data_IF_259093031692
#
_entry.id   IF_259093031692
#
_cell.length_a   1.000
_cell.length_b   1.000
_cell.length_c   1.000
_cell.angle_alpha   90.00
_cell.angle_beta   90.00
_cell.angle_gamma   90.00
#
_symmetry.space_group_name_H-M   'P 1'
#
loop_
_entity.id
_entity.type
_entity.pdbx_description
1 polymer ?
#
# COMPACT_ATOMS: atom_id res chain seq x y z
N UNK A 1 -20.51 17.01 -12.97
CA UNK A 1 -18.99 17.81 -11.76
C UNK A 1 -17.69 16.47 -12.12
N UNK A 2 -16.78 16.96 -12.24
CA UNK A 2 -15.65 16.14 -12.15
C UNK A 2 -14.77 15.77 -10.87
N UNK A 3 -15.49 16.38 -9.65
CA UNK A 3 -14.48 16.13 -8.55
C UNK A 3 -14.08 14.63 -8.55
N UNK A 4 -14.33 13.42 -8.76
CA UNK A 4 -13.82 12.18 -8.71
C UNK A 4 -12.40 12.00 -9.60
N UNK A 5 -12.36 12.88 -10.32
CA UNK A 5 -11.01 12.83 -11.17
C UNK A 5 -9.89 13.96 -10.22
N UNK A 6 -10.55 14.63 -9.41
CA UNK A 6 -9.34 15.08 -8.46
C UNK A 6 -9.73 14.81 -6.74
N UNK A 7 -10.42 13.68 -6.89
CA UNK A 7 -10.71 13.34 -5.20
C UNK A 7 -9.58 12.99 -4.43
N UNK A 8 -9.26 13.79 -3.33
CA UNK A 8 -8.03 13.89 -2.34
C UNK A 8 -8.10 12.04 -2.05
N UNK A 9 -7.28 12.16 -1.06
CA UNK A 9 -6.93 10.13 -0.46
C UNK A 9 -7.98 10.40 0.65
N UNK A 10 -8.53 9.18 1.51
CA UNK A 10 -9.85 9.45 2.49
C UNK A 10 -9.09 10.25 3.35
N UNK A 11 -10.12 10.98 4.30
CA UNK A 11 -9.07 11.95 5.75
C UNK A 11 -8.48 10.89 6.49
N UNK A 12 -7.84 11.61 7.12
CA UNK A 12 -6.93 10.93 8.32
C UNK A 12 -8.54 11.45 9.50
N UNK A 13 -8.04 10.13 10.23
CA UNK A 13 -8.81 9.95 11.42
C UNK A 13 -10.53 9.33 11.33
N UNK A 14 -10.76 8.71 10.05
CA UNK A 14 -11.73 7.70 9.21
C UNK A 14 -11.18 6.28 8.97
N UNK A 15 -12.08 5.71 10.07
CA UNK A 15 -11.80 4.19 9.54
C UNK A 15 -11.29 3.82 8.13
N UNK A 16 -10.12 3.59 7.90
CA UNK A 16 -10.18 2.38 6.84
C UNK A 16 -10.83 1.36 6.59
N UNK A 17 -11.41 1.50 5.00
CA UNK A 17 -11.99 0.56 4.08
C UNK A 17 -11.51 -0.86 4.24
N UNK A 18 -12.28 -2.30 4.97
CA UNK A 18 -11.57 -3.20 5.54
C UNK A 18 -11.45 -3.82 3.90
N UNK A 19 -10.84 -5.06 3.87
CA UNK A 19 -10.80 -5.59 2.38
C UNK A 19 -9.70 -6.71 2.75
N UNK A 20 -9.76 -7.85 2.07
CA UNK A 20 -9.30 -9.06 1.62
C UNK A 20 -8.71 -9.61 0.32
N UNK A 21 -7.18 -9.46 -0.12
CA UNK A 21 -6.60 -9.72 -1.17
C UNK A 21 -5.48 -11.01 -0.88
N UNK A 22 -5.26 -11.13 -1.80
CA UNK A 22 -4.40 -12.12 -2.15
C UNK A 22 -2.95 -11.70 -2.08
N UNK A 23 -2.21 -12.38 -1.46
CA UNK A 23 -0.64 -11.70 -1.15
C UNK A 23 0.11 -12.59 -2.58
N UNK A 24 1.49 -12.22 -2.85
CA UNK A 24 2.22 -12.87 -3.65
C UNK A 24 3.01 -14.13 -3.48
N UNK A 25 2.23 -14.59 -1.73
CA UNK A 25 3.24 -16.20 -1.57
C UNK A 25 1.83 -16.96 -1.18
N UNK A 26 0.32 -16.65 -2.10
CA UNK A 26 -0.55 -17.93 -2.19
C UNK A 26 -1.33 -17.94 -0.99
N UNK A 27 -0.96 -16.63 0.34
CA UNK A 27 -2.06 -16.66 1.51
C UNK A 27 -2.66 -15.21 0.69
N UNK A 28 -3.74 -14.75 2.12
CA UNK A 28 -4.60 -13.72 1.79
C UNK A 28 -4.54 -12.69 3.24
N UNK A 29 -4.14 -11.49 2.56
CA UNK A 29 -4.23 -10.18 3.86
C UNK A 29 -5.57 -9.84 4.02
N UNK A 30 -6.18 -9.83 4.89
CA UNK A 30 -7.63 -9.13 5.46
C UNK A 30 -6.97 -7.96 6.32
N UNK A 31 -7.25 -6.81 6.17
CA UNK A 31 -6.81 -5.76 7.03
C UNK A 31 -7.37 -5.42 9.10
N UNK A 32 -8.48 -6.03 8.76
CA UNK A 32 -9.12 -6.22 9.95
C UNK A 32 -8.59 -7.29 10.85
N UNK A 33 -7.85 -8.25 10.08
CA UNK A 33 -6.89 -9.56 11.04
C UNK A 33 -5.53 -8.50 11.31
N UNK A 34 -5.27 -7.44 11.22
CA UNK A 34 -4.19 -7.06 11.75
C UNK A 34 -4.56 -5.75 12.46
N UNK A 35 -5.52 -6.05 13.30
CA UNK A 35 -5.66 -4.90 14.39
C UNK A 35 -4.46 -5.03 15.25
N UNK A 36 -4.04 -3.84 16.22
CA UNK A 36 -2.85 -4.28 17.32
C UNK A 36 -1.89 -3.68 16.78
N UNK A 37 -1.57 -3.99 15.11
CA UNK A 37 -0.36 -3.47 13.87
C UNK A 37 -0.89 -2.47 13.53
N UNK A 38 0.25 -1.28 13.01
CA UNK A 38 -0.21 -0.24 12.37
C UNK A 38 0.16 -1.00 10.89
N UNK A 39 -0.58 -0.74 9.83
CA UNK A 39 -0.28 -0.90 8.50
C UNK A 39 -0.10 0.19 7.44
N UNK A 40 1.33 0.09 6.71
CA UNK A 40 1.10 0.96 5.32
C UNK A 40 1.04 0.55 4.60
N UNK A 41 -0.04 1.20 3.50
CA UNK A 41 -0.27 0.48 2.28
C UNK A 41 0.35 1.55 1.00
N UNK A 42 1.16 0.86 0.42
CA UNK A 42 1.07 1.50 -0.49
C UNK A 42 1.00 1.29 -1.89
N UNK A 43 -0.10 2.45 -2.38
CA UNK A 43 -0.97 2.06 -3.83
C UNK A 43 0.04 2.86 -4.97
N UNK A 44 0.62 1.93 -5.81
CA UNK A 44 1.50 2.21 -6.98
C UNK A 44 0.92 1.89 -8.17
N UNK A 45 1.64 2.50 -9.74
CA UNK A 45 0.90 2.06 -10.89
C UNK A 45 1.32 0.55 -11.22
N UNK A 46 2.49 0.31 -10.89
CA UNK A 46 3.05 -0.96 -12.14
C UNK A 46 4.36 -1.40 -11.59
N UNK A 47 4.40 -2.81 -11.47
CA UNK A 47 5.50 -3.72 -11.08
C UNK A 47 6.90 -3.20 -11.86
N UNK A 48 7.96 -3.16 -11.41
CA UNK A 48 9.47 -3.20 -11.94
C UNK A 48 8.85 -1.75 -12.97
N UNK A 49 8.64 -0.54 -13.00
CA UNK A 49 8.61 0.90 -13.20
C UNK A 49 9.68 1.38 -12.43
N UNK A 50 10.40 3.06 -13.10
CA UNK A 50 11.38 3.23 -12.48
C UNK A 50 10.80 3.91 -10.97
N UNK A 51 10.04 4.12 -10.94
CA UNK A 51 9.56 5.47 -9.65
C UNK A 51 8.74 4.28 -8.93
N UNK A 52 8.11 3.58 -9.31
CA UNK A 52 7.63 2.47 -8.31
C UNK A 52 9.02 1.44 -7.61
N UNK A 53 9.60 1.18 -8.56
CA UNK A 53 10.67 0.57 -7.85
C UNK A 53 11.80 1.20 -7.03
N UNK A 54 11.69 2.64 -7.41
CA UNK A 54 12.82 3.58 -6.00
C UNK A 54 11.33 3.51 -4.73
N UNK A 55 10.41 3.85 -4.85
CA UNK A 55 9.73 4.01 -4.04
C UNK A 55 9.69 2.65 -3.05
N UNK A 56 9.05 1.78 -3.39
CA UNK A 56 9.50 0.23 -2.58
C UNK A 56 10.78 -0.02 -2.06
N UNK A 57 12.04 0.63 -3.10
CA UNK A 57 12.97 0.16 -2.35
C UNK A 57 13.33 1.18 -1.38
N UNK A 58 12.72 2.09 -1.10
CA UNK A 58 12.96 3.31 -0.05
C UNK A 58 12.46 2.72 1.10
N UNK A 59 11.33 1.76 0.94
CA UNK A 59 10.61 1.03 2.29
C UNK A 59 11.10 -0.28 2.61
N UNK A 60 11.74 -0.92 1.94
CA UNK A 60 12.76 -2.13 2.15
C UNK A 60 13.58 -1.60 3.05
N UNK A 61 14.74 -0.61 2.40
CA UNK A 61 15.94 0.18 3.13
C UNK A 61 15.50 0.21 4.72
N UNK A 62 14.36 0.87 4.86
CA UNK A 62 13.91 1.22 5.93
C UNK A 62 13.22 0.43 6.91
N UNK A 63 13.18 -1.13 6.30
CA UNK A 63 12.07 -2.55 6.89
C UNK A 63 12.74 -2.84 8.52
N UNK A 64 14.10 -2.89 8.73
CA UNK A 64 14.32 -3.18 10.03
C UNK A 64 13.40 -1.89 10.78
N UNK A 65 13.50 -0.99 10.70
CA UNK A 65 13.18 0.56 11.73
C UNK A 65 11.57 0.24 11.55
N UNK A 66 10.87 0.14 10.43
CA UNK A 66 9.20 -0.32 9.78
C UNK A 66 8.76 -1.88 11.41
N UNK A 67 9.77 -2.72 11.53
CA UNK A 67 9.64 -3.88 12.45
C UNK A 67 9.72 -3.25 13.67
N UNK A 68 10.21 -2.87 14.02
CA UNK A 68 10.94 -2.65 15.09
C UNK A 68 9.73 -1.37 16.03
N UNK A 69 9.13 -0.63 15.16
CA UNK A 69 7.99 0.21 15.33
C UNK A 69 6.09 -0.93 15.41
N UNK A 70 6.32 -2.13 14.88
CA UNK A 70 5.41 -2.65 14.64
C UNK A 70 4.84 -2.70 13.38
N UNK A 71 5.63 -2.28 12.40
CA UNK A 71 4.28 -1.74 11.28
C UNK A 71 4.77 -2.70 10.19
N UNK A 72 3.55 -3.28 9.66
CA UNK A 72 3.13 -4.52 8.53
C UNK A 72 2.93 -3.24 7.39
N UNK A 73 3.90 -3.57 6.32
CA UNK A 73 4.09 -2.77 4.81
C UNK A 73 3.47 -3.37 3.89
N UNK A 74 2.73 -3.15 3.05
CA UNK A 74 1.98 -3.71 1.98
C UNK A 74 2.36 -2.98 0.65
N UNK A 75 2.95 -3.52 -0.43
CA UNK A 75 2.31 -2.89 -1.72
C UNK A 75 1.24 -3.12 -2.03
N UNK A 76 0.47 -2.33 -2.95
CA UNK A 76 -0.48 -2.61 -4.05
C UNK A 76 -0.84 -2.22 -5.09
N UNK A 77 -0.91 -3.09 -6.09
CA UNK A 77 -1.43 -2.89 -7.28
C UNK A 77 -2.45 -4.06 -8.15
N UNK A 78 -3.02 -4.01 -8.94
CA UNK A 78 -4.13 -4.42 -9.89
C UNK A 78 -3.18 -5.65 -10.41
N UNK A 79 -1.94 -5.75 -10.47
CA UNK A 79 -1.29 -6.77 -10.99
C UNK A 79 -1.17 -8.23 -10.89
N UNK A 80 -1.00 -8.96 -11.61
CA UNK A 80 -1.04 -10.85 -11.31
C UNK A 80 0.42 -11.41 -9.63
N UNK A 81 -0.34 -11.96 -8.77
CA UNK A 81 0.58 -12.81 -8.48
C UNK A 81 1.66 -13.23 -8.86
N UNK A 82 1.87 -13.71 -10.21
CA UNK A 82 3.34 -13.61 -10.92
C UNK A 82 4.38 -12.97 -11.39
N UNK A 83 4.04 -11.31 -11.91
CA UNK A 83 4.21 -10.32 -11.69
C UNK A 83 4.23 -10.03 -10.03
N UNK A 84 3.97 -10.05 -9.52
CA UNK A 84 4.30 -9.26 -7.98
C UNK A 84 5.92 -10.56 -7.76
N UNK A 85 5.75 -11.66 -7.81
CA UNK A 85 6.91 -12.56 -7.25
C UNK A 85 7.44 -11.90 -7.90
N UNK A 86 7.82 -11.88 -9.00
CA UNK A 86 9.09 -11.45 -10.14
C UNK A 86 9.88 -10.43 -9.77
N UNK A 87 8.73 -9.20 -9.22
CA UNK A 87 8.97 -7.77 -8.90
C UNK A 87 9.89 -7.81 -7.46
N UNK A 88 9.08 -8.27 -6.54
CA UNK A 88 9.59 -8.84 -5.33
C UNK A 88 11.17 -9.41 -5.55
N UNK A 89 11.03 -10.68 -6.07
CA UNK A 89 12.18 -11.17 -6.04
C UNK A 89 13.44 -10.41 -6.74
N UNK A 90 13.34 -9.85 -7.65
CA UNK A 90 14.37 -8.89 -8.00
C UNK A 90 14.92 -8.17 -7.44
N UNK A 91 13.90 -7.31 -6.55
CA UNK A 91 14.74 -6.04 -5.49
C UNK A 91 14.58 -6.81 -4.47
N UNK A 92 14.45 -7.94 -3.95
CA UNK A 92 14.24 -8.37 -2.29
C UNK A 92 13.47 -7.87 -1.66
N UNK A 93 12.49 -7.22 -1.97
CA UNK A 93 11.16 -7.01 -1.36
C UNK A 93 10.73 -7.59 0.61
N UNK A 94 10.87 -6.91 1.62
CA UNK A 94 10.92 -8.18 2.60
C UNK A 94 9.42 -8.07 3.22
N UNK A 95 8.14 -7.37 2.41
CA UNK A 95 7.43 -7.16 2.64
C UNK A 95 6.04 -7.86 1.45
N UNK A 96 4.80 -8.14 1.63
CA UNK A 96 3.83 -8.91 0.69
C UNK A 96 3.79 -7.62 -0.21
N UNK A 97 2.85 -7.86 -1.76
CA UNK A 97 2.81 -7.36 -2.91
C UNK A 97 1.98 -8.11 -2.91
N UNK A 98 0.05 -6.98 -2.56
CA UNK A 98 -1.06 -7.49 -2.94
C UNK A 98 -1.51 -7.55 -4.17
N UNK A 99 -2.52 -8.51 -4.62
CA UNK A 99 -3.24 -8.13 -5.88
C UNK A 99 -4.69 -7.66 -6.00
N UNK A 100 -4.53 -6.72 -6.39
CA UNK A 100 -6.33 -5.74 -6.47
C UNK A 100 -6.16 -6.05 -7.40
N UNK A 101 -7.23 -7.05 -8.07
CA UNK A 101 -8.02 -7.22 -9.34
C UNK A 101 -8.28 -6.09 -9.62
N UNK A 102 -8.70 -5.54 -11.00
CA UNK A 102 -9.55 -4.61 -10.94
C UNK A 102 -9.49 -3.40 -10.01
N UNK A 103 -8.41 -2.85 -9.63
CA UNK A 103 -8.32 -1.80 -8.78
C UNK A 103 -9.55 -1.15 -7.59
N UNK A 104 -10.07 -2.64 -6.96
CA UNK A 104 -11.37 -2.89 -6.75
C UNK A 104 -10.70 -2.19 -5.42
N UNK A 105 -9.74 -2.09 -4.49
CA UNK A 105 -9.37 -1.95 -3.12
C UNK A 105 -8.93 -0.52 -3.03
N UNK A 106 -8.57 -0.12 -4.63
CA UNK A 106 -7.72 1.04 -5.07
C UNK A 106 -9.22 2.14 -4.46
N UNK A 107 -10.34 1.41 -5.63
CA UNK A 107 -11.50 2.35 -5.44
C UNK A 107 -12.21 2.92 -3.93
N UNK A 108 -11.66 1.72 -3.07
CA UNK A 108 -12.22 2.30 -1.75
C UNK A 108 -11.60 3.05 -1.09
N UNK A 109 -10.32 3.35 -1.72
CA UNK A 109 -9.05 4.33 -1.00
C UNK A 109 -8.74 5.84 -1.63
N UNK A 110 -9.77 5.61 -3.18
CA UNK A 110 -9.49 7.30 -3.46
C UNK A 110 -8.04 6.72 -4.43
N UNK A 111 -7.58 5.43 -4.97
CA UNK A 111 -6.68 5.47 -5.57
C UNK A 111 -6.76 4.79 -6.87
N UNK A 112 -7.70 4.72 -7.32
CA UNK A 112 -8.26 3.83 -8.67
C UNK A 112 -7.85 4.83 -9.81
N UNK A 113 -7.74 4.83 -11.06
CA UNK A 113 -7.72 5.48 -12.02
C UNK A 113 -7.09 4.72 -13.30
N UNK A 114 -7.32 5.77 -14.72
CA UNK A 114 -6.68 4.91 -15.49
C UNK A 114 -5.63 3.73 -15.66
N UNK A 115 -4.84 4.48 -14.74
CA UNK A 115 -3.80 3.50 -13.46
C UNK A 115 -3.65 3.85 -12.06
N UNK A 116 -3.33 3.78 -11.34
CA UNK A 116 -3.29 3.84 -9.73
C UNK A 116 -3.16 4.90 -9.80
N UNK A 117 -3.72 5.55 -8.97
CA UNK A 117 -2.86 6.95 -8.62
C UNK A 117 -2.05 6.65 -7.13
N UNK A 118 -0.82 7.01 -7.34
CA UNK A 118 0.37 6.76 -5.97
C UNK A 118 0.01 7.64 -5.13
N UNK A 119 -0.51 6.58 -3.80
CA UNK A 119 -1.04 6.90 -2.86
C UNK A 119 -0.11 6.08 -1.36
N UNK A 120 -0.28 6.71 -0.40
CA UNK A 120 0.39 5.99 0.40
C UNK A 120 -0.34 6.48 1.87
N UNK A 121 -0.84 5.44 2.53
CA UNK A 121 -1.46 5.32 3.98
C UNK A 121 -1.04 4.64 5.16
N UNK A 122 -1.10 5.46 6.48
CA UNK A 122 -1.00 4.44 7.25
C UNK A 122 -1.97 4.40 8.17
N UNK A 123 -2.21 3.00 8.64
CA UNK A 123 -3.63 2.70 9.42
C UNK A 123 -2.76 2.74 10.79
N UNK A 124 -3.67 3.13 12.10
CA UNK A 124 -3.02 2.74 13.28
C UNK A 124 -3.70 1.54 13.63
N UNK A 125 -3.17 1.18 14.65
CA UNK A 125 -3.75 -0.49 15.36
C UNK A 125 -5.22 -0.65 15.58
N UNK A 126 -5.82 0.62 15.80
CA UNK A 126 -7.71 0.89 15.67
C UNK A 126 -8.05 0.13 14.35
N UNK A 127 -7.65 0.53 13.12
CA UNK A 127 -8.03 0.65 11.84
C UNK A 127 -8.36 2.37 11.62
N UNK A 128 -7.91 3.53 12.10
CA UNK A 128 -7.85 4.48 11.79
C UNK A 128 -6.98 5.16 10.80
N UNK A 129 -7.55 5.68 10.06
CA UNK A 129 -5.89 6.10 8.63
C UNK A 129 -5.45 7.64 10.22
N UNK A 130 -4.19 7.23 9.92
CA UNK A 130 -3.63 8.40 10.62
C UNK A 130 -2.75 9.19 9.57
N UNK A 131 -1.89 8.58 8.62
CA UNK A 131 -1.31 9.29 7.45
C UNK A 131 -1.77 8.87 6.05
N UNK A 132 -2.31 9.96 4.89
CA UNK A 132 -2.68 9.52 3.98
C UNK A 132 -1.96 10.74 2.58
N UNK A 133 -1.01 10.04 2.09
CA UNK A 133 -0.56 11.57 0.89
C UNK A 133 -0.72 10.88 -0.55
N UNK A 134 -0.79 11.54 -1.18
CA UNK A 134 -0.42 11.48 -2.93
C UNK A 134 0.88 11.22 -3.25
N UNK A 135 1.36 10.59 -4.07
CA UNK A 135 3.02 10.72 -4.20
C UNK A 135 4.10 9.77 -3.52
N UNK A 136 5.17 10.32 -2.87
CA UNK A 136 6.18 9.46 -2.68
C UNK A 136 6.40 10.10 -1.88
N UNK A 137 6.03 10.08 -0.30
CA UNK A 137 6.45 10.24 0.55
C UNK A 137 7.63 9.64 1.34
N UNK A 138 8.42 9.97 1.84
CA UNK A 138 9.82 9.52 2.75
C UNK A 138 9.30 8.28 3.39
N UNK A 139 9.64 7.29 3.77
CA UNK A 139 9.65 5.95 4.83
C UNK A 139 9.87 7.11 6.46
N UNK A 140 10.66 8.10 6.14
CA UNK A 140 10.51 8.36 8.09
C UNK A 140 9.29 9.28 8.01
N UNK A 141 8.68 10.56 6.75
CA UNK A 141 7.41 10.81 7.11
C UNK A 141 6.18 9.90 7.50
N UNK A 142 6.34 8.79 6.41
CA UNK A 142 5.29 7.87 6.90
C UNK A 142 5.01 6.87 8.20
N UNK A 143 6.70 6.65 8.76
CA UNK A 143 6.65 5.78 10.07
C UNK A 143 6.69 6.78 11.57
N UNK A 144 6.49 8.30 10.79
CA UNK A 144 6.43 9.08 11.79
C UNK A 144 5.24 8.51 13.11
#
# INVERSE_FOLDING_TARGET
MFAWLFSDPLPIGTLAPDFSLPDDFGGVVKLSGLRGSTVVLVFYPGDDTPGCTKQLCQFRDHWSEARARGVEVFGVNPQSARSHVKFRGKFHFPFPLLVDQGQKVAALYHANGLIVKRTVYRIGPDGVIRFARRGMPSPEEVLR
#
